data_IF_454772727656
#
_entry.id   IF_454772727656
#
_cell.length_a   1.000
_cell.length_b   1.000
_cell.length_c   1.000
_cell.angle_alpha   90.00
_cell.angle_beta   90.00
_cell.angle_gamma   90.00
#
_symmetry.space_group_name_H-M   'P 1'
#
loop_
_entity.id
_entity.type
_entity.pdbx_description
1 polymer ?
#
# COMPACT_ATOMS: atom_id res chain seq x y z
N UNK A 1 9.83 23.24 -2.69
CA UNK A 1 8.58 22.30 -2.19
C UNK A 1 8.72 21.36 -1.61
N UNK A 2 8.00 21.21 0.12
CA UNK A 2 8.05 20.27 1.14
C UNK A 2 7.20 19.60 0.59
N UNK A 3 7.73 18.18 -0.03
CA UNK A 3 6.74 17.08 -0.20
C UNK A 3 6.49 16.76 1.15
N UNK A 4 4.64 16.39 1.47
CA UNK A 4 4.19 15.71 2.73
C UNK A 4 3.22 14.24 1.86
N UNK A 5 3.91 13.53 2.74
CA UNK A 5 2.88 11.90 2.49
C UNK A 5 2.27 12.02 3.62
N UNK A 6 2.38 12.49 5.04
CA UNK A 6 2.10 11.99 6.40
C UNK A 6 0.67 11.99 6.05
N UNK A 7 -0.26 12.35 6.05
CA UNK A 7 -1.53 11.78 5.18
C UNK A 7 -1.84 10.70 5.05
N UNK A 8 -1.18 10.27 3.69
CA UNK A 8 -0.88 8.89 2.60
C UNK A 8 -0.74 7.74 3.49
N UNK A 9 0.47 8.03 4.20
CA UNK A 9 1.22 7.20 5.76
C UNK A 9 -0.03 6.97 6.90
N UNK A 10 -0.40 7.61 7.05
CA UNK A 10 -1.63 7.31 8.53
C UNK A 10 -2.69 6.45 7.99
N UNK A 11 -3.38 7.20 6.61
CA UNK A 11 -4.15 6.70 6.04
C UNK A 11 -4.33 5.12 5.89
N UNK A 12 -2.98 4.07 4.74
CA UNK A 12 -2.81 3.22 4.65
C UNK A 12 -2.51 2.67 5.66
N UNK A 13 -1.47 3.00 6.89
CA UNK A 13 -1.48 2.05 8.30
C UNK A 13 -2.72 1.95 9.04
N UNK A 14 -4.07 2.86 8.95
CA UNK A 14 -5.27 2.35 9.46
C UNK A 14 -5.89 1.07 9.03
N UNK A 15 -5.69 1.13 7.37
CA UNK A 15 -6.13 -0.22 6.50
C UNK A 15 -5.49 -1.16 6.88
N UNK A 16 -3.94 -0.94 6.63
CA UNK A 16 -2.76 -2.26 7.17
C UNK A 16 -3.06 -2.71 8.31
N UNK A 17 -3.37 -1.79 9.51
CA UNK A 17 -4.00 -2.34 10.85
C UNK A 17 -4.71 -2.97 10.81
N UNK A 18 -5.96 -2.44 10.53
CA UNK A 18 -7.02 -3.31 10.74
C UNK A 18 -7.30 -4.20 9.97
N UNK A 19 -6.86 -4.43 8.84
CA UNK A 19 -6.32 -5.94 8.27
C UNK A 19 -6.02 -6.60 8.85
N UNK A 20 -4.82 -7.05 9.17
CA UNK A 20 -3.83 -7.13 10.58
C UNK A 20 -4.75 -7.70 11.42
N UNK A 21 -5.70 -6.78 11.92
CA UNK A 21 -6.79 -7.17 13.49
C UNK A 21 -7.63 -8.08 13.11
N UNK A 22 -7.99 -8.35 11.72
CA UNK A 22 -8.86 -9.17 11.15
C UNK A 22 -8.53 -10.89 10.46
N UNK A 23 -7.51 -10.83 10.24
CA UNK A 23 -6.45 -11.79 9.82
C UNK A 23 -4.63 -11.45 9.84
N UNK A 24 -4.12 -12.03 10.65
CA UNK A 24 -2.89 -11.53 10.61
C UNK A 24 -1.99 -12.38 9.84
N UNK A 25 -2.63 -13.21 9.46
CA UNK A 25 -1.78 -14.09 8.20
C UNK A 25 -1.69 -13.65 6.86
N UNK A 26 -3.00 -13.07 6.33
CA UNK A 26 -3.31 -12.33 5.36
C UNK A 26 -2.57 -11.24 5.51
N UNK A 27 -2.85 -9.97 6.48
CA UNK A 27 -2.16 -8.74 6.79
C UNK A 27 -0.69 -8.91 6.68
N UNK A 28 -0.02 -9.78 6.58
CA UNK A 28 1.47 -10.17 7.02
C UNK A 28 1.74 -10.55 5.40
N UNK A 29 1.02 -11.01 5.01
CA UNK A 29 1.11 -11.68 3.31
C UNK A 29 0.71 -10.06 2.51
N UNK A 30 -0.18 -9.75 2.26
CA UNK A 30 -0.39 -8.23 1.77
C UNK A 30 0.56 -7.19 1.95
N UNK A 31 1.00 -7.06 3.27
CA UNK A 31 2.25 -6.05 3.50
C UNK A 31 3.42 -6.65 2.99
N UNK A 32 4.12 -7.85 2.91
CA UNK A 32 5.06 -8.31 2.74
C UNK A 32 6.35 -8.04 4.02
N UNK A 33 5.19 -8.41 5.03
CA UNK A 33 5.80 -8.73 6.63
C UNK A 33 5.80 -9.88 7.12
N UNK A 34 6.59 -10.18 8.41
CA UNK A 34 6.18 -11.50 8.52
C UNK A 34 4.88 -11.21 9.81
N UNK A 35 4.64 -12.45 9.95
CA UNK A 35 3.16 -12.51 11.02
C UNK A 35 3.22 -11.40 12.22
N UNK A 36 4.25 -11.89 12.83
CA UNK A 36 5.04 -10.92 14.62
C UNK A 36 4.81 -9.51 13.79
N UNK A 37 5.47 -9.16 12.95
CA UNK A 37 5.31 -7.82 12.53
C UNK A 37 3.37 -7.47 12.88
N UNK A 38 3.13 -7.58 11.77
CA UNK A 38 1.52 -8.04 11.48
C UNK A 38 0.48 -7.80 12.60
N UNK A 39 1.09 -8.45 13.74
CA UNK A 39 0.63 -8.94 15.27
C UNK A 39 0.84 -7.50 15.66
N UNK A 40 2.15 -6.99 15.81
CA UNK A 40 2.56 -5.99 16.44
C UNK A 40 1.56 -4.41 15.73
N UNK A 41 1.58 -4.66 14.63
CA UNK A 41 0.98 -3.68 14.17
C UNK A 41 -0.58 -3.53 14.63
N UNK A 42 -1.66 -4.83 14.65
CA UNK A 42 -2.44 -4.99 14.97
C UNK A 42 -2.78 -4.74 16.34
N UNK A 43 -2.10 -4.22 17.33
CA UNK A 43 -2.07 -3.83 18.28
C UNK A 43 -1.54 -2.22 18.83
N UNK A 44 -1.28 -1.71 17.60
CA UNK A 44 -1.53 -0.26 18.03
C UNK A 44 -2.65 0.09 17.96
N UNK A 45 -2.64 0.76 19.12
CA UNK A 45 -3.98 2.11 19.66
C UNK A 45 -4.10 3.13 18.46
N UNK A 46 -5.35 3.93 18.11
CA UNK A 46 -5.00 4.84 17.11
C UNK A 46 -3.86 6.06 17.57
N UNK A 47 -4.35 6.45 18.72
CA UNK A 47 -2.82 7.50 19.42
C UNK A 47 -1.87 7.05 19.15
N UNK A 48 -1.22 5.79 19.36
CA UNK A 48 0.32 5.14 18.93
C UNK A 48 0.27 5.79 17.24
N UNK A 49 0.00 5.39 16.97
CA UNK A 49 -0.48 5.35 15.14
C UNK A 49 -0.39 6.29 14.42
N UNK A 50 -1.40 7.31 15.24
CA UNK A 50 -1.16 9.21 15.01
C UNK A 50 -0.13 9.74 14.79
N UNK A 51 1.19 8.87 15.53
CA UNK A 51 2.66 9.78 15.48
C UNK A 51 2.84 9.16 14.01
N UNK A 52 2.60 8.66 13.61
CA UNK A 52 3.34 8.13 12.01
C UNK A 52 2.96 9.60 10.79
N UNK A 53 1.85 10.28 11.05
CA UNK A 53 1.92 11.60 10.91
C UNK A 53 2.89 12.67 10.52
N UNK A 54 4.07 12.30 11.94
CA UNK A 54 5.26 13.46 11.68
C UNK A 54 6.03 13.22 10.81
N UNK A 55 6.03 11.64 9.49
CA UNK A 55 6.99 11.22 9.01
C UNK A 55 6.16 12.00 8.02
N UNK A 56 7.19 12.76 6.81
CA UNK A 56 6.81 13.17 5.44
C UNK A 56 7.07 12.66 4.89
N UNK A 57 8.00 11.70 4.79
CA UNK A 57 8.74 11.44 3.80
C UNK A 57 7.54 9.96 3.17
N UNK A 58 7.67 9.42 2.09
CA UNK A 58 6.67 7.84 2.28
C UNK A 58 7.06 6.86 2.51
N UNK A 59 6.50 6.04 2.99
CA UNK A 59 6.42 4.67 3.71
C UNK A 59 6.31 3.88 2.73
N UNK A 60 5.69 3.84 2.12
CA UNK A 60 5.25 3.30 0.56
C UNK A 60 5.93 3.07 -0.32
N UNK A 61 6.38 1.97 -1.12
CA UNK A 61 7.38 1.94 -1.89
C UNK A 61 6.37 1.31 -3.36
N UNK A 62 6.48 2.12 -4.12
CA UNK A 62 5.61 2.02 -5.55
C UNK A 62 5.56 0.36 -5.62
N UNK A 63 4.95 -0.15 -6.26
CA UNK A 63 5.12 -1.59 -7.16
C UNK A 63 6.52 -1.43 -8.07
N UNK A 64 6.95 -2.51 -8.06
CA UNK A 64 8.63 -2.93 -8.23
C UNK A 64 8.67 -2.84 -9.71
N UNK A 65 7.55 -3.48 -10.23
CA UNK A 65 7.01 -3.75 -11.93
C UNK A 65 7.03 -2.81 -12.69
N UNK A 66 8.01 -1.75 -13.06
CA UNK A 66 7.91 -1.00 -14.03
C UNK A 66 6.81 -0.71 -15.31
N UNK A 67 7.26 -2.65 -15.90
CA UNK A 67 6.47 -2.56 -17.12
C UNK A 67 5.06 -2.26 -16.76
N UNK A 68 4.47 -2.30 -15.44
CA UNK A 68 2.79 -2.17 -14.66
C UNK A 68 2.67 -0.87 -15.00
N UNK A 69 3.59 -0.36 -14.47
CA UNK A 69 3.59 1.33 -14.27
C UNK A 69 3.25 1.87 -15.64
N UNK A 70 4.70 1.64 -16.75
CA UNK A 70 4.74 2.06 -17.41
C UNK A 70 3.39 1.49 -18.49
N UNK A 71 2.41 0.63 -18.78
CA UNK A 71 1.41 0.22 -19.38
C UNK A 71 0.13 1.35 -18.92
N UNK A 72 0.14 1.31 -17.49
CA UNK A 72 -0.79 1.97 -17.09
C UNK A 72 -1.17 3.77 -17.26
N UNK A 73 0.15 4.27 -17.22
CA UNK A 73 0.35 5.74 -17.77
C UNK A 73 0.39 5.76 -18.82
N UNK A 74 0.45 5.41 -19.74
CA UNK A 74 0.40 5.20 -21.77
C UNK A 74 -1.23 4.86 -21.65
N UNK A 75 -1.86 3.93 -20.81
CA UNK A 75 -3.16 3.92 -21.20
C UNK A 75 -4.02 5.15 -21.02
N UNK A 76 -4.04 5.65 -19.27
CA UNK A 76 -4.32 6.78 -18.82
C UNK A 76 -4.26 7.97 -19.63
N UNK A 77 -3.05 8.35 -20.56
CA UNK A 77 -2.76 9.54 -21.34
C UNK A 77 -3.41 9.29 -22.67
N UNK A 78 -4.09 8.16 -23.14
CA UNK A 78 -4.71 8.08 -24.78
C UNK A 78 -6.15 7.64 -24.01
N UNK A 79 -6.45 7.77 -23.00
CA UNK A 79 -8.12 7.24 -22.81
C UNK A 79 -8.77 6.08 -23.15
N UNK A 80 -7.48 4.72 -22.59
CA UNK A 80 -7.67 3.68 -23.28
C UNK A 80 -8.50 2.83 -21.99
N UNK A 81 -9.88 3.69 -22.20
CA UNK A 81 -10.76 2.65 -20.77
C UNK A 81 -10.28 0.79 -20.91
N UNK A 82 -10.51 0.00 -21.87
CA UNK A 82 -10.38 -1.56 -22.02
C UNK A 82 -8.87 -1.62 -21.14
N UNK A 83 -7.76 -0.64 -21.66
CA UNK A 83 -6.15 -1.21 -21.16
C UNK A 83 -6.29 -1.03 -19.69
N UNK A 84 -6.74 0.13 -19.17
CA UNK A 84 -6.83 0.66 -17.66
C UNK A 84 -7.68 -0.71 -16.67
N UNK A 85 -8.92 -0.73 -17.17
CA UNK A 85 -9.66 -2.07 -16.27
C UNK A 85 -8.49 -3.11 -16.54
N UNK A 86 -8.28 -3.89 -17.46
CA UNK A 86 -7.41 -4.88 -17.93
C UNK A 86 -5.41 -5.08 -17.10
N UNK A 87 -5.42 -3.22 -16.60
CA UNK A 87 -3.85 -3.53 -15.74
C UNK A 87 -4.14 -3.46 -14.72
N UNK A 88 -6.11 -2.68 -14.35
CA UNK A 88 -6.24 -2.50 -12.72
C UNK A 88 -6.61 -4.31 -12.13
N UNK A 89 -7.17 -5.50 -13.14
CA UNK A 89 -7.44 -6.27 -12.64
C UNK A 89 -6.45 -6.89 -12.49
N UNK A 90 -4.90 -6.86 -12.87
CA UNK A 90 -4.00 -7.38 -12.99
C UNK A 90 -2.96 -7.00 -11.69
N UNK A 91 -3.46 -5.95 -10.74
CA UNK A 91 -2.93 -5.28 -9.47
C UNK A 91 -2.31 -6.30 -8.50
N UNK A 92 -3.57 -7.13 -8.20
CA UNK A 92 -3.72 -8.11 -7.13
C UNK A 92 -2.41 -9.11 -7.27
N UNK A 93 -1.97 -9.52 -8.75
CA UNK A 93 -1.00 -10.70 -9.09
C UNK A 93 0.57 -9.75 -8.61
N UNK A 94 0.67 -9.18 -8.00
CA UNK A 94 2.31 -9.02 -7.50
C UNK A 94 2.60 -10.40 -6.94
N UNK A 95 3.58 -11.05 -8.04
CA UNK A 95 4.47 -12.00 -7.02
C UNK A 95 4.93 -11.40 -6.21
N UNK A 96 4.97 -11.95 -5.53
CA UNK A 96 5.90 -11.65 -4.36
C UNK A 96 7.64 -12.41 -4.52
N UNK A 97 8.81 -11.56 -4.50
CA UNK A 97 10.20 -12.61 -4.85
C UNK A 97 10.40 -14.21 -4.20
#
# INVERSE_FOLDING_TARGET
MEFDFSEVNIEYLIQARDLAKRDPELGATMLGLEVEMASLLADLKPKELARISLIKQPLLMPRQEHWWWSRLFVALREGRAEEIEAVIEHAPLVTVP
#
